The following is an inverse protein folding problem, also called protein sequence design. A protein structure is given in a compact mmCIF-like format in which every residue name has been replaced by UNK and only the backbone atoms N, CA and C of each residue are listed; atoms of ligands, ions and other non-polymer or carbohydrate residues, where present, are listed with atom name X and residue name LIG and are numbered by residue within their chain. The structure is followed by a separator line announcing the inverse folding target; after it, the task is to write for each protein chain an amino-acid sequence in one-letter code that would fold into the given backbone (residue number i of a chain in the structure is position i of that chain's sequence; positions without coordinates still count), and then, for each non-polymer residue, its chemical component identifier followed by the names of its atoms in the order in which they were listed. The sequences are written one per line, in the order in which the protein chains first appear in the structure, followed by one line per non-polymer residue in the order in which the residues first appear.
data_IF_593882043772
#
_entry.id   IF_593882043772
#
_cell.length_a   1.000
_cell.length_b   1.000
_cell.length_c   1.000
_cell.angle_alpha   90.00
_cell.angle_beta   90.00
_cell.angle_gamma   90.00
#
_symmetry.space_group_name_H-M   'P 1'
#
loop_
_entity.id
_entity.type
_entity.pdbx_description
1 polymer ?
#
# COMPACT_ATOMS: atom_id res chain seq x y z
N UNK A 1 -16.88 -38.54 26.62
CA UNK A 1 -15.24 -38.62 26.21
C UNK A 1 -14.55 -38.20 25.05
N UNK A 2 -13.96 -37.09 25.00
CA UNK A 2 -13.74 -36.05 23.44
C UNK A 2 -13.25 -36.74 22.60
N UNK A 3 -13.65 -37.22 21.29
CA UNK A 3 -13.12 -38.18 20.26
C UNK A 3 -11.56 -37.85 19.79
N UNK A 4 -10.68 -38.52 19.00
CA UNK A 4 -9.15 -38.38 18.57
C UNK A 4 -9.55 -37.27 17.38
N UNK A 5 -10.86 -36.96 16.67
CA UNK A 5 -10.99 -35.96 15.80
C UNK A 5 -11.39 -34.58 16.47
N UNK A 6 -11.72 -34.47 17.87
CA UNK A 6 -11.83 -33.39 18.49
C UNK A 6 -10.28 -33.08 19.07
N UNK A 7 -9.81 -33.94 19.54
CA UNK A 7 -8.43 -33.35 20.05
C UNK A 7 -7.58 -32.85 19.10
N UNK A 8 -7.25 -33.38 17.11
CA UNK A 8 -7.03 -32.97 16.18
C UNK A 8 -7.21 -31.72 15.98
N UNK A 9 -8.71 -31.47 15.80
CA UNK A 9 -9.26 -29.36 15.75
C UNK A 9 -8.61 -28.87 16.58
N UNK A 10 -8.59 -29.11 18.00
CA UNK A 10 -8.23 -28.14 19.40
C UNK A 10 -6.70 -27.90 19.37
N UNK A 11 -5.80 -28.96 18.71
CA UNK A 11 -4.41 -28.98 18.39
C UNK A 11 -4.01 -28.04 16.72
N UNK A 12 -4.68 -28.15 15.96
CA UNK A 12 -5.16 -27.63 14.89
C UNK A 12 -4.81 -26.27 15.12
N UNK A 13 -5.90 -25.67 16.33
CA UNK A 13 -6.43 -24.08 16.66
C UNK A 13 -5.24 -23.85 17.56
N UNK A 14 -4.49 -24.80 18.23
CA UNK A 14 -3.29 -24.13 18.91
C UNK A 14 -1.98 -24.10 18.41
N UNK A 15 -1.61 -25.14 17.42
CA UNK A 15 -0.66 -24.79 16.72
C UNK A 15 -0.28 -23.42 15.39
N UNK A 16 -1.81 -23.25 15.17
CA UNK A 16 -1.40 -22.61 14.51
C UNK A 16 -0.71 -21.07 14.84
N UNK A 17 0.16 -20.39 13.99
CA UNK A 17 0.81 -19.06 14.62
C UNK A 17 0.04 -18.08 14.86
N UNK A 18 0.22 -17.60 15.76
CA UNK A 18 -1.12 -16.60 16.72
C UNK A 18 -0.79 -15.88 15.21
N UNK A 19 -2.35 -15.46 14.64
CA UNK A 19 -2.45 -14.43 13.46
C UNK A 19 -2.05 -13.22 14.11
N UNK A 20 -1.19 -12.44 13.36
CA UNK A 20 -1.16 -11.49 14.00
C UNK A 20 -2.55 -10.36 14.91
N UNK A 21 -2.47 -10.16 16.13
CA UNK A 21 -3.48 -9.71 16.83
C UNK A 21 -3.37 -8.59 16.16
N UNK A 22 -5.14 -8.66 15.92
CA UNK A 22 -5.39 -7.35 14.87
C UNK A 22 -5.52 -6.21 15.10
N UNK A 23 -5.32 -5.89 16.65
CA UNK A 23 -4.91 -4.35 17.00
C UNK A 23 -3.17 -4.42 16.79
N UNK A 24 -2.39 -5.41 16.69
CA UNK A 24 -1.41 -5.29 16.25
C UNK A 24 -1.04 -4.87 15.21
N UNK A 25 -1.64 -5.42 13.80
CA UNK A 25 -1.48 -5.03 12.06
C UNK A 25 -2.22 -3.42 12.49
N UNK A 26 -3.25 -2.97 13.38
CA UNK A 26 -3.69 -1.58 13.25
C UNK A 26 -2.69 -0.68 13.88
N UNK A 27 -1.63 -1.17 14.91
CA UNK A 27 -0.96 -0.64 15.63
C UNK A 27 0.34 -0.12 14.45
N UNK A 28 0.68 -1.41 13.75
CA UNK A 28 2.12 -1.55 12.68
C UNK A 28 0.94 -0.14 11.93
N UNK A 29 0.27 -0.31 11.25
CA UNK A 29 0.09 0.36 10.05
C UNK A 29 -0.12 2.01 10.31
N UNK A 30 -1.24 2.43 11.79
CA UNK A 30 -1.14 3.95 12.22
C UNK A 30 1.23 3.95 12.47
N UNK A 31 1.70 3.28 12.88
CA UNK A 31 3.02 3.72 13.63
C UNK A 31 3.04 3.92 11.74
N UNK A 32 3.36 3.49 10.78
CA UNK A 32 3.71 3.24 9.53
C UNK A 32 3.60 5.18 8.92
N UNK A 33 1.98 4.83 8.74
CA UNK A 33 1.17 6.33 8.28
C UNK A 33 1.88 7.46 9.09
N UNK A 34 2.05 7.36 10.08
CA UNK A 34 2.59 8.38 11.09
C UNK A 34 4.22 8.56 10.44
N UNK A 35 4.57 7.59 10.24
CA UNK A 35 6.27 7.68 9.88
C UNK A 35 6.31 7.99 8.11
N UNK A 36 5.51 7.71 7.40
CA UNK A 36 5.30 8.30 6.44
C UNK A 36 5.12 9.98 6.13
N UNK A 37 4.35 10.15 6.97
CA UNK A 37 3.42 11.61 7.34
C UNK A 37 4.45 12.70 7.51
N UNK A 38 5.25 12.03 8.24
CA UNK A 38 6.91 12.70 8.36
C UNK A 38 7.63 13.38 7.45
N UNK A 39 7.92 12.74 6.50
CA UNK A 39 8.65 12.41 5.51
C UNK A 39 8.59 13.87 4.21
N UNK A 40 9.22 14.63 3.66
CA UNK A 40 8.92 15.50 2.92
C UNK A 40 8.28 14.89 1.50
N UNK A 41 7.62 13.54 1.07
CA UNK A 41 7.09 13.14 0.76
C UNK A 41 5.98 12.06 1.03
N UNK A 42 5.67 12.20 2.49
CA UNK A 42 4.83 11.65 3.15
C UNK A 42 3.47 11.21 2.74
N UNK A 43 2.57 11.92 2.33
CA UNK A 43 1.66 12.22 1.89
C UNK A 43 1.49 11.59 0.92
N UNK A 44 2.64 11.33 0.01
CA UNK A 44 2.29 11.03 -1.48
C UNK A 44 2.72 9.49 -1.64
N UNK A 45 3.30 8.95 -0.84
CA UNK A 45 3.45 7.36 -0.16
C UNK A 45 2.12 6.98 0.11
N UNK A 46 1.96 7.73 1.00
CA UNK A 46 0.46 7.08 2.27
C UNK A 46 -0.65 6.93 0.62
N UNK A 47 -0.90 7.92 0.23
CA UNK A 47 -1.47 7.92 -1.52
C UNK A 47 -1.64 7.08 -2.28
N UNK A 48 -0.64 6.65 -2.39
CA UNK A 48 0.03 5.30 -3.51
C UNK A 48 -0.19 3.99 -2.69
N UNK A 49 -0.44 4.14 -1.55
CA UNK A 49 -0.70 2.66 -0.69
C UNK A 49 -1.82 2.57 -0.82
N UNK A 50 -2.63 3.68 -0.53
CA UNK A 50 -4.61 3.14 -0.42
C UNK A 50 -4.76 3.75 -1.43
N UNK A 51 -5.01 4.02 -2.29
CA UNK A 51 -5.51 4.40 -4.24
C UNK A 51 -4.91 3.77 -5.36
N UNK A 52 -3.77 3.28 -4.84
CA UNK A 52 -2.71 2.03 -5.81
C UNK A 52 -1.94 3.44 -6.53
N UNK A 53 -0.95 2.63 -7.36
CA UNK A 53 -0.29 3.80 -7.93
C UNK A 53 -1.30 4.75 -8.61
N UNK A 54 -1.40 6.36 -8.30
CA UNK A 54 -1.70 7.15 -8.86
C UNK A 54 -2.14 7.03 -10.95
N UNK A 55 -2.97 6.99 -11.56
CA UNK A 55 -3.02 7.29 -12.66
C UNK A 55 -1.79 7.87 -13.92
N UNK A 56 -0.79 7.31 -13.88
CA UNK A 56 0.51 7.63 -14.23
C UNK A 56 0.10 7.92 -15.71
N UNK A 57 0.88 8.70 -16.68
CA UNK A 57 0.17 8.43 -18.31
C UNK A 57 1.01 7.54 -18.21
N UNK A 58 0.27 6.61 -19.27
CA UNK A 58 0.94 5.65 -19.95
C UNK A 58 1.49 5.43 -21.31
N UNK A 59 1.99 5.24 -21.69
CA UNK A 59 3.15 5.39 -23.36
C UNK A 59 3.46 3.85 -23.56
N UNK A 60 2.79 4.29 -25.27
CA UNK A 60 2.81 2.71 -25.94
C UNK A 60 4.21 2.77 -26.26
N UNK A 61 5.21 2.34 -25.91
CA UNK A 61 6.70 2.18 -26.90
C UNK A 61 6.64 0.66 -26.86
N UNK A 62 7.12 0.62 -28.41
CA UNK A 62 7.17 -0.15 -29.10
C UNK A 62 5.91 -1.47 -29.46
N UNK A 63 4.53 -1.01 -28.85
CA UNK A 63 3.79 -1.74 -28.92
C UNK A 63 3.30 -2.11 -27.70
N UNK A 64 4.53 -2.17 -26.33
CA UNK A 64 3.98 -2.59 -25.33
C UNK A 64 3.22 -0.93 -23.95
N UNK A 65 2.35 -1.34 -23.66
CA UNK A 65 1.81 0.01 -22.99
C UNK A 65 2.73 -0.25 -21.80
N UNK A 66 4.07 0.64 -21.23
CA UNK A 66 4.40 1.02 -20.19
C UNK A 66 3.87 2.21 -19.73
N UNK A 67 3.88 2.71 -18.16
CA UNK A 67 3.68 3.98 -17.32
C UNK A 67 5.14 4.90 -17.41
N UNK A 68 4.93 6.19 -17.70
CA UNK A 68 6.38 6.68 -18.18
C UNK A 68 6.63 6.98 -16.82
N UNK A 69 8.31 7.54 -16.88
CA UNK A 69 9.19 7.69 -15.62
C UNK A 69 8.57 9.22 -15.27
N UNK A 70 9.28 9.81 -13.99
CA UNK A 70 8.80 11.11 -14.10
C UNK A 70 9.43 12.00 -14.50
N UNK A 71 11.21 11.70 -15.08
CA UNK A 71 11.94 12.08 -15.96
C UNK A 71 11.34 12.35 -17.49
N UNK A 72 10.08 11.55 -18.06
CA UNK A 72 9.40 11.36 -19.12
C UNK A 72 7.98 12.14 -19.14
N UNK A 73 7.98 12.68 -18.05
CA UNK A 73 6.82 13.47 -18.19
C UNK A 73 6.89 15.07 -18.53
N UNK A 74 5.93 15.11 -19.54
CA UNK A 74 6.08 16.60 -19.78
C UNK A 74 6.01 17.96 -18.65
N UNK A 75 6.22 18.92 -19.48
CA UNK A 75 6.24 19.82 -17.92
C UNK A 75 4.70 20.53 -17.51
N UNK A 76 4.27 19.98 -18.66
CA UNK A 76 2.67 20.17 -18.31
C UNK A 76 1.79 19.23 -17.59
N UNK A 77 1.87 17.66 -17.87
CA UNK A 77 1.79 16.56 -16.69
C UNK A 77 2.59 16.85 -15.74
N UNK A 78 4.07 17.08 -15.37
CA UNK A 78 4.54 17.63 -13.78
C UNK A 78 3.90 18.83 -13.17
N UNK A 79 3.44 19.46 -14.05
CA UNK A 79 3.05 20.55 -13.62
C UNK A 79 1.66 20.04 -12.74
N UNK A 80 0.73 18.86 -13.72
CA UNK A 80 -0.30 18.84 -13.10
C UNK A 80 -0.05 17.66 -11.89
N UNK A 81 0.80 17.06 -11.70
CA UNK A 81 1.27 16.08 -10.84
C UNK A 81 1.51 16.93 -9.36
N UNK A 82 2.13 18.04 -9.74
CA UNK A 82 2.79 18.52 -8.97
C UNK A 82 1.59 20.04 -8.46
N UNK A 83 0.45 19.90 -9.11
CA UNK A 83 -0.73 20.43 -9.01
C UNK A 83 -1.55 19.71 -7.99
N UNK A 84 -2.04 18.76 -8.37
CA UNK A 84 -2.88 17.59 -7.48
C UNK A 84 -2.37 17.34 -5.99
N UNK A 85 -0.68 17.47 -6.14
CA UNK A 85 -0.14 17.05 -4.77
C UNK A 85 -0.25 18.33 -4.18
N UNK A 86 -0.63 19.72 -4.77
CA UNK A 86 -0.72 20.84 -3.99
C UNK A 86 -2.07 20.66 -3.64
N UNK A 87 -3.25 20.55 -4.38
CA UNK A 87 -4.70 20.74 -4.22
C UNK A 87 -5.38 19.68 -3.02
N UNK A 88 -4.48 19.02 -3.00
CA UNK A 88 -4.39 17.56 -2.21
C UNK A 88 -3.76 18.52 -0.59
N UNK A 89 -3.61 19.46 -0.08
CA UNK A 89 -3.50 20.73 0.89
C UNK A 89 -3.41 21.25 1.48
#
# INVERSE_FOLDING_TARGET
MASLADKAILSSIENRPPMLEKDMYDSWRSRMELYMLNRQHGRMILESVEHGPLLWPSIIENGVTRLKKYSELSSAEAIQADYDVKATN
#
